data_IF_957128082167
#
_entry.id   IF_957128082167
#
_cell.length_a   1.000
_cell.length_b   1.000
_cell.length_c   1.000
_cell.angle_alpha   90.00
_cell.angle_beta   90.00
_cell.angle_gamma   90.00
#
_symmetry.space_group_name_H-M   'P 1'
#
loop_
_entity.id
_entity.type
_entity.pdbx_description
1 polymer ?
#
# COMPACT_ATOMS: atom_id res chain seq x y z
N UNK A 1 16.34 -16.15 17.72
CA UNK A 1 17.42 -15.24 16.45
C UNK A 1 18.00 -17.15 15.67
N UNK A 2 18.37 -18.17 16.17
CA UNK A 2 19.16 -19.29 15.35
C UNK A 2 17.80 -19.78 14.26
N UNK A 3 16.39 -19.78 14.52
CA UNK A 3 15.29 -20.00 13.71
C UNK A 3 15.16 -18.92 12.34
N UNK A 4 15.70 -18.04 12.62
CA UNK A 4 15.34 -16.69 11.49
C UNK A 4 16.65 -17.17 10.93
N UNK A 5 18.24 -17.18 11.26
CA UNK A 5 19.01 -17.37 10.54
C UNK A 5 18.67 -19.04 9.96
N UNK A 6 18.88 -19.89 10.29
CA UNK A 6 18.35 -21.12 9.69
C UNK A 6 17.29 -20.97 8.54
N UNK A 7 16.72 -20.12 8.60
CA UNK A 7 15.39 -20.06 7.24
C UNK A 7 16.27 -19.52 6.33
N UNK A 8 16.43 -18.08 7.14
CA UNK A 8 17.47 -17.46 5.32
C UNK A 8 18.57 -18.23 4.96
N UNK A 9 19.18 -18.98 5.40
CA UNK A 9 20.56 -20.55 5.17
C UNK A 9 19.88 -20.88 4.14
N UNK A 10 18.46 -21.74 4.82
CA UNK A 10 17.75 -22.47 4.10
C UNK A 10 17.61 -22.03 2.82
N UNK A 11 16.76 -20.63 2.47
CA UNK A 11 16.27 -19.74 1.29
C UNK A 11 17.65 -19.98 0.23
N UNK A 12 18.38 -19.52 0.96
CA UNK A 12 19.71 -18.74 0.33
C UNK A 12 20.75 -19.78 -0.41
N UNK A 13 20.19 -21.18 0.05
CA UNK A 13 21.35 -22.37 -0.36
C UNK A 13 20.41 -22.65 -1.84
N UNK A 14 19.42 -22.26 -1.86
CA UNK A 14 18.28 -22.97 -3.35
C UNK A 14 18.22 -21.89 -4.02
N UNK A 15 18.56 -20.78 -3.98
CA UNK A 15 18.38 -19.56 -4.61
C UNK A 15 19.22 -19.11 -5.57
N UNK A 16 19.23 -18.83 -6.72
CA UNK A 16 20.23 -18.03 -7.44
C UNK A 16 19.99 -16.23 -7.63
N UNK A 17 18.74 -15.91 -6.73
CA UNK A 17 18.40 -14.61 -6.56
C UNK A 17 18.77 -14.04 -5.20
N UNK A 18 18.61 -12.46 -4.81
CA UNK A 18 18.89 -11.85 -3.81
C UNK A 18 17.18 -12.05 -2.83
N UNK A 19 18.10 -12.61 -1.24
CA UNK A 19 17.46 -12.56 -0.26
C UNK A 19 17.45 -12.09 0.10
N UNK A 20 16.10 -10.80 0.99
CA UNK A 20 16.13 -9.82 1.44
C UNK A 20 15.45 -9.60 2.80
N UNK A 21 15.04 -8.86 3.77
CA UNK A 21 14.70 -8.93 5.03
C UNK A 21 13.43 -8.28 5.53
N UNK A 22 12.49 -8.42 5.04
CA UNK A 22 11.34 -7.56 5.66
C UNK A 22 10.73 -7.51 7.17
N UNK A 23 10.61 -6.76 7.65
CA UNK A 23 10.46 -6.83 9.15
C UNK A 23 9.65 -4.98 9.86
N UNK A 24 9.08 -5.52 10.85
CA UNK A 24 7.95 -4.27 11.86
C UNK A 24 9.34 -3.75 12.92
N UNK A 25 9.08 -2.92 13.32
CA UNK A 25 10.03 -2.24 15.01
C UNK A 25 10.11 -2.94 15.77
N UNK A 26 8.96 -4.00 15.89
CA UNK A 26 8.32 -5.04 16.93
C UNK A 26 7.73 -5.50 17.53
N UNK A 27 7.47 -6.41 17.83
CA UNK A 27 5.59 -7.05 18.55
C UNK A 27 4.81 -6.09 19.22
N UNK A 28 5.50 -5.19 20.32
CA UNK A 28 4.67 -4.15 21.30
C UNK A 28 4.65 -3.04 20.93
N UNK A 29 3.85 -2.21 21.32
CA UNK A 29 3.84 -0.86 20.96
C UNK A 29 5.11 0.04 21.63
N UNK A 30 5.61 -0.23 22.83
CA UNK A 30 6.57 0.46 24.09
C UNK A 30 8.05 -0.41 23.54
N UNK A 31 8.26 -1.30 22.71
CA UNK A 31 9.48 -2.02 22.71
C UNK A 31 9.93 -2.55 21.29
N UNK A 32 11.00 -1.61 21.07
CA UNK A 32 11.38 -1.87 19.16
C UNK A 32 12.33 -2.62 19.35
N UNK A 33 12.76 -4.28 18.70
CA UNK A 33 13.54 -4.94 18.38
C UNK A 33 14.48 -4.71 17.53
N UNK A 34 13.82 -4.31 16.55
CA UNK A 34 14.28 -4.40 15.02
C UNK A 34 16.07 -4.06 15.12
N UNK A 35 16.87 -3.44 15.83
CA UNK A 35 17.93 -2.54 16.18
C UNK A 35 18.74 -3.70 16.29
N UNK A 36 18.40 -4.43 17.27
CA UNK A 36 18.79 -5.72 18.07
C UNK A 36 18.76 -7.06 17.12
N UNK A 37 17.73 -6.86 16.50
CA UNK A 37 17.85 -8.16 14.82
C UNK A 37 18.74 -8.09 14.05
N UNK A 38 19.12 -6.41 13.27
CA UNK A 38 20.04 -6.26 12.47
C UNK A 38 21.11 -6.46 12.60
N UNK A 39 21.58 -6.18 13.57
CA UNK A 39 23.03 -5.99 14.46
C UNK A 39 23.31 -7.74 14.12
N UNK A 40 22.46 -8.81 14.72
CA UNK A 40 22.82 -9.87 14.68
C UNK A 40 22.79 -10.67 13.24
N UNK A 41 21.95 -10.53 12.25
CA UNK A 41 21.74 -10.51 10.78
C UNK A 41 22.99 -10.06 10.20
N UNK A 42 23.75 -8.87 10.67
CA UNK A 42 25.21 -8.72 10.03
C UNK A 42 26.07 -9.58 10.02
N UNK A 43 26.41 -10.38 11.34
CA UNK A 43 27.31 -11.54 12.46
C UNK A 43 26.97 -12.82 11.17
N UNK A 44 25.91 -12.97 10.51
CA UNK A 44 25.28 -13.97 10.33
C UNK A 44 26.20 -14.02 8.59
N UNK A 45 26.97 -15.56 8.43
CA UNK A 45 27.84 -16.54 7.35
C UNK A 45 27.11 -15.92 6.23
N UNK A 46 25.49 -15.70 6.31
CA UNK A 46 24.50 -16.13 4.73
C UNK A 46 24.40 -14.73 5.10
N UNK A 47 24.86 -13.74 4.20
CA UNK A 47 24.37 -12.56 3.87
C UNK A 47 23.00 -12.12 2.87
N UNK A 48 22.20 -11.11 3.85
CA UNK A 48 21.03 -10.84 3.10
C UNK A 48 21.32 -9.56 2.36
N UNK A 49 20.43 -9.53 1.31
CA UNK A 49 20.44 -8.33 0.45
C UNK A 49 20.61 -6.86 0.35
N UNK A 50 18.99 -6.91 1.47
CA UNK A 50 18.59 -5.60 1.98
C UNK A 50 17.23 -5.69 3.14
N UNK A 51 17.49 -4.75 3.82
CA UNK A 51 16.28 -4.65 4.63
C UNK A 51 15.31 -3.88 4.35
N UNK A 52 13.81 -4.11 4.66
CA UNK A 52 12.97 -3.32 4.90
C UNK A 52 12.38 -3.30 5.59
N UNK A 53 12.00 -1.96 6.76
CA UNK A 53 11.72 -1.57 7.99
C UNK A 53 10.13 -1.02 7.81
N UNK A 54 9.16 -1.34 8.38
CA UNK A 54 8.27 -0.99 8.79
C UNK A 54 8.07 -0.03 9.54
N UNK A 55 8.32 1.40 10.22
CA UNK A 55 8.12 1.92 11.50
C UNK A 55 7.63 1.76 12.37
N UNK A 56 6.30 0.50 12.65
CA UNK A 56 5.33 0.39 12.81
C UNK A 56 5.52 -0.91 13.90
N UNK A 57 5.22 -1.16 14.93
CA UNK A 57 5.12 -2.25 15.73
C UNK A 57 3.90 -3.28 15.37
N UNK A 58 3.68 -4.50 15.27
CA UNK A 58 2.53 -5.35 15.30
C UNK A 58 1.49 -4.67 16.02
N UNK A 59 1.30 -4.48 17.08
CA UNK A 59 0.26 -3.81 17.89
C UNK A 59 -0.14 -2.32 17.65
N UNK A 60 0.36 -1.63 17.07
CA UNK A 60 0.10 -0.72 16.57
C UNK A 60 -0.69 -0.41 15.45
N UNK A 61 -0.50 -1.50 14.87
CA UNK A 61 -1.50 -1.71 13.25
C UNK A 61 -1.60 -0.42 12.75
N UNK A 62 -2.59 0.09 12.56
CA UNK A 62 -2.14 1.90 11.40
C UNK A 62 -2.97 2.97 12.69
N UNK A 63 -3.26 2.92 14.27
CA UNK A 63 -3.74 3.61 14.68
C UNK A 63 -2.69 4.69 15.46
N UNK A 64 -1.23 4.74 15.03
CA UNK A 64 0.06 5.75 14.85
C UNK A 64 0.69 5.83 13.78
N UNK A 65 1.12 6.94 13.43
CA UNK A 65 2.03 7.49 12.32
C UNK A 65 2.95 6.80 12.59
N UNK A 66 4.06 6.07 11.19
CA UNK A 66 5.19 5.60 11.28
C UNK A 66 6.42 6.45 12.05
N UNK A 67 7.27 5.67 12.91
CA UNK A 67 8.48 6.37 13.41
C UNK A 67 9.42 6.30 12.86
N UNK A 68 9.74 6.91 11.86
CA UNK A 68 10.94 7.02 10.52
C UNK A 68 12.31 7.78 11.64
N UNK A 69 12.30 8.55 12.45
CA UNK A 69 13.37 8.33 13.33
C UNK A 69 13.65 7.17 13.79
N UNK A 70 13.12 6.19 14.37
CA UNK A 70 13.72 4.66 14.64
C UNK A 70 13.80 4.04 12.96
N UNK A 71 13.26 4.23 12.24
CA UNK A 71 14.21 3.97 11.08
C UNK A 71 15.56 4.20 10.75
N UNK A 72 15.95 5.39 10.53
CA UNK A 72 17.13 5.87 10.89
C UNK A 72 18.11 5.78 11.83
N UNK A 73 17.34 5.24 12.70
CA UNK A 73 18.88 4.68 13.96
C UNK A 73 19.13 3.21 13.23
N UNK A 74 17.78 2.65 12.65
CA UNK A 74 18.05 1.18 12.12
C UNK A 74 18.70 1.04 10.89
N UNK A 75 18.61 2.40 10.02
CA UNK A 75 19.38 2.34 8.48
C UNK A 75 20.87 2.70 9.12
N UNK A 76 21.70 3.43 9.80
CA UNK A 76 23.06 3.59 10.25
C UNK A 76 23.47 1.80 11.07
N UNK A 77 22.59 1.44 11.57
CA UNK A 77 22.90 0.22 12.01
C UNK A 77 22.81 -1.16 11.05
N UNK A 78 21.93 -0.89 10.13
CA UNK A 78 22.19 -1.72 8.89
C UNK A 78 23.69 -1.82 8.35
N UNK A 79 24.38 -0.97 8.21
CA UNK A 79 25.37 -0.80 7.00
C UNK A 79 26.51 -1.03 6.88
N UNK A 80 26.82 -1.91 6.15
CA UNK A 80 26.64 -1.56 4.84
C UNK A 80 25.41 -2.19 3.95
N UNK A 81 24.88 -2.93 4.72
CA UNK A 81 23.62 -3.34 3.97
C UNK A 81 22.47 -2.31 3.85
N UNK A 82 22.01 -2.40 2.50
CA UNK A 82 20.93 -1.28 2.94
C UNK A 82 20.10 -1.10 3.28
N UNK A 83 19.03 -0.29 3.82
CA UNK A 83 17.76 -0.79 4.18
C UNK A 83 16.46 0.22 3.82
N UNK A 84 15.40 0.00 3.27
CA UNK A 84 14.43 0.51 2.88
C UNK A 84 13.47 0.92 4.46
N UNK A 85 12.81 2.29 3.71
CA UNK A 85 11.90 2.83 5.00
C UNK A 85 10.98 2.39 4.70
N UNK A 86 9.73 2.13 5.20
CA UNK A 86 7.95 2.11 5.28
C UNK A 86 7.36 2.37 5.84
N UNK A 87 6.64 3.08 5.71
CA UNK A 87 5.06 3.68 6.58
C UNK A 87 4.70 4.88 6.18
N UNK A 88 3.23 5.11 5.78
CA UNK A 88 2.67 6.19 5.54
C UNK A 88 3.51 7.59 4.94
N UNK A 89 3.49 6.73 3.61
CA UNK A 89 4.18 8.08 2.48
C UNK A 89 2.57 7.65 1.34
N UNK A 90 1.90 9.16 1.13
CA UNK A 90 0.82 9.21 0.26
C UNK A 90 1.12 10.07 -1.01
N UNK A 91 2.51 10.92 -1.01
CA UNK A 91 3.20 12.12 -1.67
C UNK A 91 4.34 11.91 -2.42
N UNK A 92 4.72 12.44 -3.38
CA UNK A 92 6.64 13.03 -3.59
C UNK A 92 6.68 13.82 -2.74
N UNK A 93 6.26 14.54 -2.04
CA UNK A 93 7.25 15.47 -1.08
C UNK A 93 7.04 13.97 -0.10
N UNK A 94 6.68 13.70 0.68
CA UNK A 94 6.45 12.58 1.70
C UNK A 94 7.54 11.26 1.67
N UNK A 95 7.90 10.94 0.29
CA UNK A 95 9.44 9.96 -0.48
C UNK A 95 10.48 11.04 0.13
N UNK A 96 10.33 12.10 -0.13
CA UNK A 96 11.39 12.95 -0.67
C UNK A 96 11.56 13.40 0.92
N UNK A 97 10.84 13.79 1.91
CA UNK A 97 10.66 13.96 3.07
C UNK A 97 12.03 12.76 3.81
N UNK A 98 10.90 11.63 3.80
CA UNK A 98 11.39 10.30 4.47
C UNK A 98 13.26 9.94 4.22
N UNK A 99 13.30 10.27 2.98
CA UNK A 99 14.51 9.65 1.85
C UNK A 99 15.92 10.94 2.75
N UNK A 100 15.23 12.51 2.87
CA UNK A 100 16.29 13.35 3.54
C UNK A 100 16.48 12.91 4.86
N UNK A 101 15.43 12.60 5.54
CA UNK A 101 15.67 12.67 6.85
C UNK A 101 16.38 11.34 7.49
N UNK A 102 16.40 10.21 6.85
CA UNK A 102 16.54 8.93 7.34
C UNK A 102 18.03 8.43 6.76
N UNK A 103 18.12 8.70 5.30
CA UNK A 103 18.99 8.17 4.24
C UNK A 103 18.84 7.04 4.08
N UNK A 104 17.59 6.65 4.27
CA UNK A 104 17.21 5.10 3.63
C UNK A 104 17.41 5.58 2.16
N UNK A 105 18.05 3.62 1.53
CA UNK A 105 18.30 3.61 0.46
C UNK A 105 17.18 3.77 -0.80
N UNK A 106 15.49 3.44 -0.14
CA UNK A 106 15.08 3.47 -0.80
C UNK A 106 14.09 3.57 0.13
N UNK A 107 12.72 3.92 -0.39
CA UNK A 107 11.23 3.29 0.61
C UNK A 107 10.12 2.32 -0.13
N UNK A 108 9.44 1.43 0.79
CA UNK A 108 8.29 0.77 0.25
C UNK A 108 7.08 1.62 0.28
N UNK A 109 6.27 1.28 -0.44
CA UNK A 109 4.72 2.17 -0.50
C UNK A 109 4.20 0.61 -0.82
N UNK A 110 2.80 0.67 0.60
CA UNK A 110 1.86 -0.03 0.21
C UNK A 110 0.47 0.81 -0.18
N UNK A 111 -0.35 0.85 1.45
CA UNK A 111 -1.61 1.39 1.22
C UNK A 111 -1.65 2.57 0.72
N UNK A 112 -0.34 3.55 -0.07
CA UNK A 112 -0.36 4.76 -0.56
C UNK A 112 -0.48 4.41 -1.86
N UNK A 113 0.22 3.26 -2.50
CA UNK A 113 -0.31 2.50 -3.68
C UNK A 113 -1.60 2.53 -4.33
N UNK A 114 -2.28 2.00 -3.01
CA UNK A 114 -3.39 1.38 -3.66
C UNK A 114 -4.49 2.46 -3.30
N UNK A 115 -4.31 3.24 -3.04
CA UNK A 115 -5.25 4.46 -2.60
C UNK A 115 -5.05 5.62 -4.08
N UNK A 116 -3.53 5.27 -4.28
CA UNK A 116 -2.75 6.12 -5.37
C UNK A 116 -1.81 5.25 -6.45
N UNK A 117 -2.58 4.88 -7.28
CA UNK A 117 -1.19 3.71 -7.83
C UNK A 117 -0.09 4.64 -8.76
N UNK A 118 -1.14 5.78 -9.13
CA UNK A 118 0.15 6.61 -9.91
C UNK A 118 1.10 7.44 -8.72
N UNK A 119 1.18 7.13 -7.92
CA UNK A 119 2.11 7.83 -6.35
C UNK A 119 3.93 7.42 -7.03
N UNK A 120 4.25 5.93 -8.31
CA UNK A 120 5.07 6.02 -8.11
C UNK A 120 5.41 6.88 -9.70
N UNK A 121 4.60 7.50 -10.19
CA UNK A 121 5.12 8.48 -11.35
C UNK A 121 5.09 9.57 -10.84
N UNK A 122 4.27 10.27 -9.63
CA UNK A 122 4.31 11.47 -9.02
C UNK A 122 6.06 11.62 -8.35
N UNK A 123 6.19 10.08 -7.86
CA UNK A 123 7.61 10.46 -7.30
C UNK A 123 8.91 10.38 -8.45
N UNK A 124 8.84 9.88 -9.45
CA UNK A 124 9.04 10.13 -10.60
C UNK A 124 9.36 11.43 -11.60
N UNK A 125 8.86 11.49 -11.29
CA UNK A 125 7.82 13.40 -11.98
C UNK A 125 8.45 14.72 -11.33
N UNK A 126 8.36 13.96 -9.89
CA UNK A 126 8.61 14.82 -8.93
C UNK A 126 7.40 15.93 -8.20
N UNK A 127 5.89 15.61 -9.10
CA UNK A 127 5.19 16.87 -8.96
C UNK A 127 3.43 15.80 -8.62
N UNK A 128 2.65 16.38 -8.09
CA UNK A 128 1.25 15.81 -7.94
C UNK A 128 0.74 15.71 -9.11
N UNK A 129 -0.42 14.44 -9.24
CA UNK A 129 -0.85 14.06 -10.50
C UNK A 129 -2.26 14.11 -10.26
N UNK A 130 -2.95 15.36 -10.99
CA UNK A 130 -4.64 15.48 -10.76
C UNK A 130 -5.13 15.02 -11.47
N UNK A 131 -5.56 13.60 -12.01
CA UNK A 131 -5.54 12.48 -13.13
C UNK A 131 -7.24 12.86 -13.10
N UNK A 132 -7.97 12.85 -13.83
CA UNK A 132 -9.36 13.00 -14.45
C UNK A 132 -10.40 11.97 -13.63
N UNK A 133 -11.34 11.53 -13.17
CA UNK A 133 -12.15 10.36 -13.12
C UNK A 133 -11.91 9.15 -14.53
N UNK A 134 -11.78 9.68 -15.61
CA UNK A 134 -12.21 9.17 -16.43
C UNK A 134 -10.44 8.12 -16.63
N UNK A 135 -9.57 8.63 -16.70
CA UNK A 135 -8.06 8.16 -16.55
C UNK A 135 -8.43 7.12 -15.68
N UNK A 136 -9.00 7.52 -14.04
CA UNK A 136 -9.09 6.65 -12.91
C UNK A 136 -9.96 5.22 -13.31
N UNK A 137 -11.02 5.91 -14.07
CA UNK A 137 -11.94 4.72 -14.09
C UNK A 137 -11.24 3.83 -15.61
N UNK A 138 -9.88 4.34 -16.03
CA UNK A 138 -9.36 3.59 -17.44
C UNK A 138 -8.36 2.78 -16.81
N UNK A 139 -7.98 3.08 -15.62
CA UNK A 139 -7.18 2.12 -14.43
C UNK A 139 -8.23 0.74 -13.87
N UNK A 140 -9.18 0.77 -13.28
CA UNK A 140 -10.16 -0.05 -13.41
C UNK A 140 -10.52 -0.79 -14.22
N UNK A 141 -10.98 -0.61 -15.67
CA UNK A 141 -10.87 -1.38 -16.82
C UNK A 141 -9.77 -1.78 -17.54
N UNK A 142 -9.02 -1.78 -17.15
CA UNK A 142 -7.06 -2.33 -17.16
C UNK A 142 -7.32 -3.61 -16.36
N UNK A 143 -7.48 -3.21 -14.89
CA UNK A 143 -7.62 -3.88 -14.25
C UNK A 143 -8.72 -5.33 -14.32
N UNK A 144 -9.24 -4.53 -14.16
CA UNK A 144 -10.51 -5.63 -15.06
C UNK A 144 -10.66 -7.01 -16.33
N UNK A 145 -9.76 -6.18 -17.17
CA UNK A 145 -9.05 -7.00 -18.45
C UNK A 145 -8.19 -7.77 -18.15
N UNK A 146 -7.22 -7.35 -17.30
CA UNK A 146 -6.38 -8.43 -16.63
C UNK A 146 -6.63 -9.42 -15.58
N UNK A 147 -8.07 -9.22 -14.53
CA UNK A 147 -8.78 -10.07 -13.65
C UNK A 147 -9.35 -11.18 -14.47
N UNK A 148 -9.98 -10.69 -15.58
CA UNK A 148 -10.28 -11.92 -16.69
C UNK A 148 -9.75 -12.41 -17.43
N UNK A 149 -8.72 -12.16 -17.71
CA UNK A 149 -7.34 -12.74 -18.65
C UNK A 149 -6.84 -13.78 -17.71
N UNK A 150 -6.82 -13.41 -16.37
CA UNK A 150 -6.16 -14.03 -15.24
C UNK A 150 -6.93 -15.44 -14.49
N UNK A 151 -8.24 -15.15 -14.46
CA UNK A 151 -9.21 -15.67 -13.53
C UNK A 151 -10.04 -16.60 -14.73
N UNK A 152 -10.59 -15.93 -16.08
CA UNK A 152 -11.04 -16.34 -17.05
C UNK A 152 -12.53 -15.72 -16.67
N UNK A 153 -13.18 -15.37 -18.12
CA UNK A 153 -14.54 -14.84 -18.16
C UNK A 153 -15.79 -16.10 -18.65
N UNK A 154 -15.18 -16.77 -18.92
CA UNK A 154 -16.64 -18.00 -19.26
C UNK A 154 -17.08 -18.57 -18.43
N UNK A 155 -17.09 -18.36 -16.59
CA UNK A 155 -18.23 -18.76 -15.58
C UNK A 155 -18.48 -17.42 -15.15
N UNK A 156 -19.41 -16.91 -14.28
CA UNK A 156 -19.30 -15.99 -13.53
C UNK A 156 -18.79 -15.82 -12.13
N UNK A 157 -18.50 -17.29 -11.73
CA UNK A 157 -17.71 -17.95 -10.36
C UNK A 157 -16.24 -17.00 -10.66
N UNK A 158 -15.83 -16.61 -12.25
CA UNK A 158 -14.34 -16.32 -12.25
C UNK A 158 -14.31 -14.57 -12.40
N UNK A 159 -15.53 -13.87 -13.02
CA UNK A 159 -15.94 -13.04 -13.49
C UNK A 159 -16.13 -12.10 -11.78
N UNK A 160 -16.89 -12.85 -10.90
CA UNK A 160 -17.10 -12.51 -9.49
C UNK A 160 -15.55 -12.11 -8.74
N UNK A 161 -14.59 -13.32 -9.15
CA UNK A 161 -13.57 -13.56 -8.25
C UNK A 161 -12.79 -11.90 -9.01
N UNK A 162 -12.55 -11.80 -9.82
CA UNK A 162 -11.80 -10.36 -10.49
C UNK A 162 -12.93 -9.25 -9.72
N UNK A 163 -14.28 -9.41 -9.61
CA UNK A 163 -14.96 -7.63 -8.66
C UNK A 163 -14.71 -8.05 -7.63
N UNK A 164 -14.44 -9.42 -6.98
CA UNK A 164 -13.90 -9.28 -5.46
C UNK A 164 -13.28 -8.25 -4.85
N UNK A 165 -11.76 -8.77 -6.01
CA UNK A 165 -10.19 -8.09 -5.90
C UNK A 165 -10.89 -6.21 -6.19
N UNK A 166 -11.72 -6.13 -6.83
CA UNK A 166 -11.92 -4.88 -7.25
C UNK A 166 -12.64 -4.07 -6.15
N UNK A 167 -13.62 -4.86 -5.49
CA UNK A 167 -14.24 -4.48 -4.55
C UNK A 167 -13.52 -3.47 -3.48
N UNK A 168 -12.43 -4.68 -3.17
CA UNK A 168 -11.35 -4.39 -1.84
C UNK A 168 -10.35 -3.63 -2.36
N UNK A 169 -10.14 -3.22 -3.69
CA UNK A 169 -9.42 -2.40 -4.02
C UNK A 169 -10.03 -0.96 -4.08
N UNK A 170 -11.08 -0.31 -4.65
CA UNK A 170 -12.46 0.82 -4.01
C UNK A 170 -12.48 1.20 -2.88
N UNK A 171 -11.91 -0.23 -1.73
CA UNK A 171 -11.91 0.18 -0.40
C UNK A 171 -10.65 1.02 0.11
N UNK A 172 -10.06 1.54 -0.56
CA UNK A 172 -8.66 1.79 -0.61
C UNK A 172 -8.99 3.09 -1.57
N UNK A 173 -8.90 3.13 -2.72
CA UNK A 173 -9.07 3.93 -3.62
C UNK A 173 -10.06 4.95 -3.66
N UNK A 174 -10.99 5.00 -2.87
CA UNK A 174 -11.75 5.69 -3.24
C UNK A 174 -11.34 7.16 -2.31
N UNK A 175 -10.52 6.76 -1.18
CA UNK A 175 -9.85 7.32 -0.21
C UNK A 175 -8.91 8.77 -1.21
N UNK A 176 -8.92 8.82 -1.95
CA UNK A 176 -8.06 9.48 -3.20
C UNK A 176 -8.61 11.03 -3.89
N UNK A 177 -8.31 11.88 -2.94
CA UNK A 177 -8.97 13.36 -3.39
C UNK A 177 -8.18 14.22 -4.53
N UNK A 178 -9.07 14.47 -5.09
CA UNK A 178 -8.58 15.13 -6.43
C UNK A 178 -7.44 16.51 -5.96
N UNK A 179 -6.26 16.61 -6.53
CA UNK A 179 -5.55 17.60 -6.33
C UNK A 179 -6.38 19.02 -6.09
N UNK A 180 -6.72 19.55 -7.51
CA UNK A 180 -7.69 20.80 -7.47
C UNK A 180 -8.77 20.80 -6.37
N UNK A 181 -9.06 19.73 -5.48
CA UNK A 181 -10.11 19.96 -4.55
C UNK A 181 -9.29 20.35 -3.22
N UNK A 182 -8.27 19.68 -3.11
CA UNK A 182 -7.40 20.11 -1.56
C UNK A 182 -7.22 21.11 -1.22
N UNK A 183 -7.84 21.86 -0.10
CA UNK A 183 -7.68 23.25 0.54
C UNK A 183 -5.97 23.42 0.39
N UNK A 184 -5.42 22.06 0.88
CA UNK A 184 -3.58 21.87 1.95
C UNK A 184 -3.28 20.47 1.13
N UNK A 185 -2.81 20.67 -0.15
CA UNK A 185 -1.88 19.81 0.04
C UNK A 185 -0.08 19.68 0.41
N UNK A 186 0.00 18.21 0.15
CA UNK A 186 -0.87 17.20 -0.50
C UNK A 186 -1.50 16.27 1.15
N UNK A 187 -2.25 15.80 0.62
CA UNK A 187 -3.40 14.68 1.42
C UNK A 187 -2.50 13.86 2.16
N UNK A 188 -2.74 13.74 3.47
CA UNK A 188 -2.47 12.65 4.72
C UNK A 188 -2.39 11.73 4.31
N UNK A 189 -2.00 10.39 4.67
CA UNK A 189 -2.31 8.84 4.46
C UNK A 189 -3.62 8.44 5.39
N UNK A 190 -3.89 9.49 6.47
CA UNK A 190 -4.66 9.33 7.50
C UNK A 190 -5.55 9.77 7.75
N UNK A 191 -5.75 11.20 6.67
CA UNK A 191 -7.05 12.19 6.60
C UNK A 191 -8.12 11.45 6.12
N UNK A 192 -9.34 11.61 6.65
CA UNK A 192 -10.67 11.39 6.14
C UNK A 192 -11.25 12.47 5.59
N UNK A 193 -11.35 12.54 4.36
CA UNK A 193 -11.93 14.13 3.54
C UNK A 193 -13.98 13.66 4.13
N UNK A 194 -14.40 14.95 4.43
CA UNK A 194 -15.45 14.81 4.47
C UNK A 194 -15.93 14.54 3.33
N UNK A 195 -17.62 14.05 3.41
CA UNK A 195 -18.03 13.45 2.19
C UNK A 195 -17.88 15.11 1.18
N UNK A 196 -17.88 15.25 -0.08
CA UNK A 196 -17.61 15.83 -1.22
C UNK A 196 -18.11 15.72 -2.50
N UNK A 197 -18.53 16.55 -3.25
CA UNK A 197 -19.09 16.14 -4.49
C UNK A 197 -17.37 16.54 -5.63
N UNK A 198 -17.44 14.96 -6.58
CA UNK A 198 -16.71 15.37 -7.45
C UNK A 198 -16.59 16.55 -8.64
N UNK A 199 -15.93 16.77 -9.08
CA UNK A 199 -15.33 17.30 -10.39
C UNK A 199 -16.85 16.99 -11.53
N UNK A 200 -17.26 15.92 -11.13
CA UNK A 200 -17.84 15.25 -12.30
C UNK A 200 -19.15 14.32 -11.30
N UNK A 201 -20.23 13.66 -11.96
CA UNK A 201 -20.73 12.50 -11.72
C UNK A 201 -19.77 11.05 -10.97
N UNK A 202 -18.94 10.81 -11.85
CA UNK A 202 -18.39 10.04 -11.81
C UNK A 202 -17.03 10.06 -10.49
N UNK A 203 -16.58 11.27 -10.80
CA UNK A 203 -16.02 11.38 -9.34
C UNK A 203 -16.26 11.50 -8.53
N UNK A 204 -17.64 11.79 -7.98
CA UNK A 204 -18.87 11.95 -6.98
C UNK A 204 -19.10 10.57 -6.59
N UNK A 205 -19.28 9.30 -7.68
CA UNK A 205 -19.53 7.97 -7.19
C UNK A 205 -18.21 7.24 -6.48
N UNK A 206 -16.75 7.58 -7.28
CA UNK A 206 -15.34 6.96 -6.94
C UNK A 206 -15.06 7.69 -5.28
N UNK A 207 -15.48 8.68 -5.05
CA UNK A 207 -15.66 8.89 -4.16
C UNK A 207 -16.20 9.16 -2.36
N UNK A 208 -17.36 7.80 -3.51
CA UNK A 208 -18.19 7.27 -2.09
C UNK A 208 -17.46 6.30 -1.34
N UNK A 209 -17.87 6.24 0.24
CA UNK A 209 -17.58 5.22 0.88
C UNK A 209 -18.74 4.46 1.22
N UNK A 210 -19.61 4.52 0.07
CA UNK A 210 -21.04 3.22 0.61
C UNK A 210 -20.30 2.01 -0.71
N UNK A 211 -20.65 0.52 0.10
CA UNK A 211 -20.13 -0.52 -0.78
C UNK A 211 -20.64 -0.73 -1.70
N UNK A 212 -22.33 -0.07 -1.89
CA UNK A 212 -23.38 -0.08 -2.88
C UNK A 212 -23.09 0.97 -4.08
N UNK A 213 -21.93 1.60 -3.90
CA UNK A 213 -21.58 2.59 -4.87
C UNK A 213 -20.28 2.13 -5.88
N UNK A 214 -19.54 1.36 -4.83
CA UNK A 214 -18.58 0.42 -5.18
C UNK A 214 -19.19 -0.94 -6.28
N UNK A 215 -19.88 -1.23 -5.57
CA UNK A 215 -20.75 -1.86 -6.97
C UNK A 215 -21.32 -1.25 -7.79
N UNK A 216 -21.70 -0.60 -8.05
CA UNK A 216 -22.52 0.44 -9.36
C UNK A 216 -20.89 0.32 -9.77
N UNK A 217 -20.02 0.87 -9.64
CA UNK A 217 -18.84 0.77 -10.28
C UNK A 217 -18.38 -0.20 -11.34
N UNK A 218 -18.23 -1.31 -10.31
CA UNK A 218 -17.94 -2.95 -11.14
C UNK A 218 -18.61 -3.00 -12.06
N UNK A 219 -20.21 -2.58 -11.74
CA UNK A 219 -21.24 -3.31 -12.53
C UNK A 219 -20.96 -2.59 -14.17
N UNK A 220 -20.38 -1.46 -13.83
CA UNK A 220 -20.05 -0.38 -15.47
C UNK A 220 -18.58 -1.61 -16.12
N UNK A 221 -18.00 -2.26 -15.34
CA UNK A 221 -17.03 -3.10 -16.16
C UNK A 221 -17.06 -4.34 -16.17
N UNK A 222 -18.19 -5.22 -15.71
CA UNK A 222 -18.12 -6.52 -14.89
C UNK A 222 -19.39 -7.05 -15.37
N UNK A 223 -20.56 -6.15 -15.75
CA UNK A 223 -21.92 -6.41 -15.95
C UNK A 223 -22.01 -6.44 -14.14
N UNK A 224 -23.74 -6.62 -14.46
CA UNK A 224 -24.68 -6.84 -13.24
C UNK A 224 -24.29 -7.90 -12.10
N UNK A 225 -24.11 -7.83 -10.80
CA UNK A 225 -24.00 -8.39 -9.83
C UNK A 225 -24.99 -9.74 -9.91
N UNK A 226 -25.08 -11.22 -9.02
CA UNK A 226 -25.98 -11.88 -8.86
C UNK A 226 -27.13 -11.51 -7.94
N UNK A 227 -28.47 -11.87 -7.96
CA UNK A 227 -29.78 -11.23 -7.27
C UNK A 227 -28.83 -11.56 -5.83
N UNK A 228 -29.37 -10.49 -4.56
CA UNK A 228 -29.04 -10.50 -3.17
C UNK A 228 -27.06 -10.87 -3.34
N UNK A 229 -26.88 -10.64 -4.25
CA UNK A 229 -25.23 -9.72 -3.75
C UNK A 229 -24.52 -9.01 -2.49
N UNK A 230 -23.92 -9.33 -1.21
CA UNK A 230 -23.21 -8.09 -0.60
C UNK A 230 -22.47 -8.60 -0.29
N UNK A 231 -21.14 -7.24 -0.71
CA UNK A 231 -20.08 -6.91 -0.69
C UNK A 231 -19.90 -6.31 1.16
N UNK A 232 -18.57 -6.98 1.81
CA UNK A 232 -18.15 -6.20 2.93
C UNK A 232 -16.80 -6.25 3.02
N UNK A 233 -16.12 -5.33 3.19
CA UNK A 233 -14.65 -5.08 2.92
C UNK A 233 -13.75 -5.82 4.00
N UNK A 234 -13.20 -6.63 3.59
CA UNK A 234 -12.12 -7.51 4.44
C UNK A 234 -11.13 -6.86 5.60
N UNK A 235 -10.83 -5.89 5.25
CA UNK A 235 -10.61 -4.43 6.49
C UNK A 235 -11.64 -3.87 6.52
N UNK A 236 -11.55 -3.57 7.76
CA UNK A 236 -12.79 -2.62 8.50
C UNK A 236 -12.12 -1.20 8.23
N UNK A 237 -12.10 -0.78 6.71
CA UNK A 237 -12.68 0.24 5.95
C UNK A 237 -13.90 0.65 6.57
N UNK A 238 -14.03 1.40 7.33
CA UNK A 238 -15.12 1.66 7.58
C UNK A 238 -16.06 2.35 7.06
N UNK A 239 -16.78 1.23 5.71
CA UNK A 239 -17.72 2.20 5.06
C UNK A 239 -19.08 1.86 5.50
N UNK A 240 -20.37 2.94 5.47
CA UNK A 240 -21.43 2.63 6.01
C UNK A 240 -22.16 1.52 5.05
N UNK A 241 -22.77 0.45 5.14
CA UNK A 241 -24.16 0.01 4.16
C UNK A 241 -25.17 0.97 3.98
#
# INVERSE_FOLDING_TARGET
MKKLEGIVYGVSSVVNVPVTLKMRTGIYGNENIAHNIIEKVKEWKTPISLFTLHGRSREQRYTKSANWKYIDVCNKIADPIPLFGNGDILSYEDYNLRRAETGVAGAMIARGALIKPWIFKEIKDQAHWDISSFERFDILKNYSNYGLEHWGSDTEVWVEKTRRFMLEWLSFLYRYIPVGLLERPPQHINERPPPYFGRNDLETLMASPSCSDWIKISEMLLGPVPDGFIFLPKHKANAYN
#
